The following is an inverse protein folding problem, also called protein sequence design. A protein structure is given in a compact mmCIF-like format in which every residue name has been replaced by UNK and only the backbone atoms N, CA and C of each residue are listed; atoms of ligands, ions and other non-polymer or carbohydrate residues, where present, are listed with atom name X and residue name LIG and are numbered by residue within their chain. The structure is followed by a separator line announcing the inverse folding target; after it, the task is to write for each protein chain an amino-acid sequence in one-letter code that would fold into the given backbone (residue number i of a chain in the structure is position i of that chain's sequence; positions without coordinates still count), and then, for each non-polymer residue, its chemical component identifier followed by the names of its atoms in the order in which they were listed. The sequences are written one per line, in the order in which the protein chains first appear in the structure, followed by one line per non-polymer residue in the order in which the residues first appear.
data_IF_980827903652
#
_entry.id   IF_980827903652
#
_cell.length_a   1.000
_cell.length_b   1.000
_cell.length_c   1.000
_cell.angle_alpha   90.00
_cell.angle_beta   90.00
_cell.angle_gamma   90.00
#
_symmetry.space_group_name_H-M   'P 1'
#
loop_
_entity.id
_entity.type
_entity.pdbx_description
1 polymer ?
#
# COMPACT_ATOMS: atom_id res chain seq x y z
N UNK A 1 13.37 -32.22 2.67
CA UNK A 1 12.38 -31.50 2.92
C UNK A 1 12.89 -30.39 4.39
N UNK A 2 14.07 -30.16 4.63
CA UNK A 2 14.90 -29.12 5.97
C UNK A 2 15.46 -27.97 5.68
N UNK A 3 15.78 -28.46 3.94
CA UNK A 3 16.34 -26.88 3.46
C UNK A 3 15.67 -25.95 2.98
N UNK A 4 14.45 -26.46 2.00
CA UNK A 4 13.56 -25.15 1.60
C UNK A 4 12.89 -24.38 2.74
N UNK A 5 12.88 -25.06 3.71
CA UNK A 5 12.01 -24.34 5.35
C UNK A 5 12.58 -23.22 5.89
N UNK A 6 14.23 -23.62 6.06
CA UNK A 6 15.53 -22.75 6.32
C UNK A 6 15.68 -21.66 4.94
N UNK A 7 15.50 -21.81 4.05
CA UNK A 7 15.48 -20.64 2.96
C UNK A 7 14.24 -19.58 3.67
N UNK A 8 13.21 -20.33 3.07
CA UNK A 8 12.04 -19.13 3.31
C UNK A 8 11.82 -18.71 4.57
N UNK A 9 12.20 -18.97 6.01
CA UNK A 9 12.51 -18.56 7.02
C UNK A 9 13.52 -17.51 7.24
N UNK A 10 15.13 -17.60 6.71
CA UNK A 10 16.06 -16.86 6.16
C UNK A 10 15.54 -15.61 5.22
N UNK A 11 15.05 -15.56 4.65
CA UNK A 11 14.43 -14.91 3.58
C UNK A 11 13.67 -13.65 4.38
N UNK A 12 12.47 -14.24 5.28
CA UNK A 12 11.49 -13.81 5.52
C UNK A 12 12.12 -13.13 6.74
N UNK A 13 13.32 -13.19 7.39
CA UNK A 13 13.79 -12.66 9.08
C UNK A 13 14.38 -11.70 8.43
N UNK A 14 15.31 -11.72 7.06
CA UNK A 14 15.65 -10.37 6.43
C UNK A 14 14.90 -9.04 5.97
N UNK A 15 13.92 -9.60 5.76
CA UNK A 15 12.62 -8.62 4.56
C UNK A 15 11.89 -7.74 5.73
N UNK A 16 11.84 -7.76 6.63
CA UNK A 16 11.39 -6.84 7.68
C UNK A 16 11.47 -5.19 7.57
N UNK A 17 12.44 -4.71 7.31
CA UNK A 17 13.04 -3.64 7.24
C UNK A 17 12.70 -3.12 6.11
N UNK A 18 13.04 -3.57 4.48
CA UNK A 18 12.79 -3.37 3.06
C UNK A 18 10.75 -3.62 3.57
N UNK A 19 10.57 -4.53 3.87
CA UNK A 19 8.48 -4.36 3.82
C UNK A 19 8.31 -3.48 4.67
N UNK A 20 9.01 -1.95 5.47
CA UNK A 20 8.68 -1.26 5.81
C UNK A 20 9.03 -0.25 5.47
N UNK A 21 10.04 -0.41 4.70
CA UNK A 21 10.52 1.00 4.09
C UNK A 21 9.33 0.85 2.59
N UNK A 22 9.06 -0.19 1.82
CA UNK A 22 7.77 -0.10 1.22
C UNK A 22 6.73 0.55 1.70
N UNK A 23 5.72 0.11 2.52
CA UNK A 23 4.55 0.63 3.14
C UNK A 23 4.86 2.32 4.14
N UNK A 24 6.03 2.39 4.10
CA UNK A 24 6.31 3.85 3.90
C UNK A 24 6.33 4.33 2.92
N UNK A 25 7.16 4.24 1.61
CA UNK A 25 6.77 4.56 0.55
C UNK A 25 5.32 4.96 -0.21
N UNK A 26 4.54 3.83 0.10
CA UNK A 26 3.04 3.35 -0.15
C UNK A 26 2.50 4.91 0.34
N UNK A 27 2.45 4.99 1.77
CA UNK A 27 2.04 5.95 2.47
C UNK A 27 2.54 7.29 2.04
N UNK A 28 3.42 7.75 1.87
CA UNK A 28 3.68 8.49 0.50
C UNK A 28 2.56 9.12 -0.41
N UNK A 29 3.21 8.43 -1.13
CA UNK A 29 2.47 7.96 -2.68
C UNK A 29 0.89 8.52 -2.47
N UNK A 30 0.60 7.55 -1.34
CA UNK A 30 -1.37 7.00 -1.29
C UNK A 30 -1.34 9.09 -0.73
N UNK A 31 -0.35 9.95 0.17
CA UNK A 31 -0.67 11.32 0.21
C UNK A 31 -0.41 12.16 -0.78
N UNK A 32 0.38 12.39 -1.71
CA UNK A 32 0.68 12.80 -2.57
C UNK A 32 -0.61 12.62 -3.81
N UNK A 33 -0.88 10.99 -3.95
CA UNK A 33 -1.54 10.90 -4.66
C UNK A 33 -3.63 11.74 -4.35
N UNK A 34 -3.70 11.69 -3.03
CA UNK A 34 -5.06 12.28 -2.10
C UNK A 34 -5.34 13.54 -2.62
N UNK A 35 -3.84 14.65 -2.54
CA UNK A 35 -3.49 16.05 -2.79
C UNK A 35 -4.15 16.47 -4.45
N UNK A 36 -4.43 15.29 -5.56
CA UNK A 36 -4.63 15.27 -6.64
C UNK A 36 -6.11 15.05 -7.18
N UNK A 37 -6.46 15.00 -6.08
CA UNK A 37 -8.02 14.47 -5.96
C UNK A 37 -9.15 15.94 -5.58
N UNK A 38 -9.63 15.80 -6.51
CA UNK A 38 -10.28 17.47 -6.87
C UNK A 38 -11.64 17.29 -5.82
N UNK A 39 -11.66 18.51 -5.21
CA UNK A 39 -12.94 18.29 -4.36
C UNK A 39 -14.15 17.99 -5.05
N UNK A 40 -14.89 16.95 -3.96
CA UNK A 40 -16.20 16.32 -4.08
C UNK A 40 -17.43 17.45 -4.49
N UNK A 41 -17.02 18.46 -4.44
CA UNK A 41 -18.00 19.53 -4.91
C UNK A 41 -18.04 19.84 -6.45
N UNK A 42 -17.17 19.42 -7.15
CA UNK A 42 -16.91 19.90 -8.66
C UNK A 42 -18.51 19.45 -9.05
N UNK A 43 -19.35 19.82 -9.60
CA UNK A 43 -20.55 19.92 -10.42
C UNK A 43 -20.18 18.65 -11.43
N UNK A 44 -18.84 18.90 -12.40
CA UNK A 44 -18.98 18.14 -13.75
C UNK A 44 -18.71 16.43 -13.32
N UNK A 45 -19.65 15.63 -14.00
CA UNK A 45 -20.03 14.36 -13.86
C UNK A 45 -18.30 13.71 -14.34
N UNK A 46 -17.00 14.43 -15.55
CA UNK A 46 -15.97 13.89 -15.65
C UNK A 46 -15.47 13.91 -14.33
N UNK A 47 -15.26 15.29 -13.35
CA UNK A 47 -14.60 15.39 -12.45
C UNK A 47 -15.17 14.31 -10.82
N UNK A 48 -16.42 13.86 -10.84
CA UNK A 48 -16.74 12.90 -10.66
C UNK A 48 -16.69 11.26 -11.14
N UNK A 49 -16.51 11.30 -11.83
CA UNK A 49 -15.72 10.09 -12.37
C UNK A 49 -14.27 10.14 -12.19
N UNK A 50 -13.43 10.98 -12.41
CA UNK A 50 -12.26 11.05 -11.72
C UNK A 50 -12.04 10.75 -10.21
N UNK A 51 -12.73 11.49 -9.37
CA UNK A 51 -12.42 11.09 -8.08
C UNK A 51 -13.12 9.68 -7.90
N UNK A 52 -14.13 9.27 -7.97
CA UNK A 52 -14.28 7.88 -7.62
C UNK A 52 -13.46 6.82 -7.99
N UNK A 53 -12.61 7.01 -9.22
CA UNK A 53 -11.26 5.95 -9.57
C UNK A 53 -10.37 6.73 -8.96
N UNK A 54 -10.14 7.54 -8.48
CA UNK A 54 -8.81 8.24 -7.55
C UNK A 54 -8.76 7.24 -5.98
N UNK A 55 -10.49 7.59 -5.99
CA UNK A 55 -10.95 6.65 -4.40
C UNK A 55 -10.36 5.44 -4.21
N UNK A 56 -10.99 4.61 -5.77
CA UNK A 56 -10.69 3.13 -5.91
C UNK A 56 -9.16 3.13 -5.67
N UNK A 57 -8.02 3.41 -6.49
CA UNK A 57 -6.12 3.34 -6.14
C UNK A 57 -5.93 3.94 -5.09
N UNK A 58 -6.29 5.15 -4.47
CA UNK A 58 -6.62 5.31 -3.00
C UNK A 58 -6.56 4.17 -2.09
N UNK A 59 -7.79 3.15 -1.69
CA UNK A 59 -8.01 2.51 -1.57
C UNK A 59 -7.06 1.20 -1.45
N UNK A 60 -6.45 0.84 -2.74
CA UNK A 60 -5.42 -0.29 -3.43
C UNK A 60 -4.41 0.18 -3.08
N UNK A 61 -3.62 1.39 -2.56
CA UNK A 61 -2.80 1.72 -1.78
C UNK A 61 -2.77 1.72 -0.23
N UNK A 62 -4.09 1.97 0.58
CA UNK A 62 -3.94 1.59 1.87
C UNK A 62 -3.69 0.13 1.76
N UNK A 63 -4.43 -0.40 1.48
CA UNK A 63 -4.26 -1.84 1.67
C UNK A 63 -2.94 -2.64 1.60
N UNK A 64 -2.51 -2.19 0.39
CA UNK A 64 -0.63 -2.18 -0.16
C UNK A 64 -0.19 -1.97 1.22
N UNK A 65 0.06 -0.78 1.66
CA UNK A 65 0.32 -0.43 2.47
C UNK A 65 0.26 -1.53 3.77
N UNK A 66 -0.74 -1.60 4.25
CA UNK A 66 -1.20 -2.26 5.68
C UNK A 66 -0.43 -3.68 5.56
N UNK A 67 -0.76 -4.15 4.31
CA UNK A 67 -0.22 -5.45 4.04
C UNK A 67 1.11 -5.92 4.03
N UNK A 68 2.58 -4.13 3.50
CA UNK A 68 3.35 -4.83 3.59
C UNK A 68 3.79 -4.34 5.18
N UNK A 69 3.11 -3.66 5.96
CA UNK A 69 3.01 -3.53 7.57
C UNK A 69 2.98 -4.89 8.63
N UNK A 70 1.74 -5.29 8.18
CA UNK A 70 1.72 -6.91 8.45
C UNK A 70 2.77 -8.15 8.33
N UNK A 71 3.26 -7.99 7.10
CA UNK A 71 4.48 -8.75 6.64
C UNK A 71 5.72 -8.53 7.54
N UNK A 72 5.82 -7.10 7.45
CA UNK A 72 7.20 -6.39 8.36
C UNK A 72 7.19 -7.05 10.15
N UNK A 73 5.97 -7.23 10.56
CA UNK A 73 5.79 -7.45 11.56
C UNK A 73 5.25 -8.68 12.01
N UNK A 74 5.91 -9.74 11.08
CA UNK A 74 5.39 -11.03 11.12
C UNK A 74 3.97 -11.83 11.58
N UNK A 75 3.05 -10.80 11.75
CA UNK A 75 1.59 -11.61 11.80
C UNK A 75 1.17 -12.13 11.03
N UNK A 76 1.05 -13.60 11.20
CA UNK A 76 0.38 -14.76 10.55
C UNK A 76 -1.04 -14.57 10.67
#
# INVERSE_FOLDING_TARGET
MTEASTVIEHTAQGAGPQLRALAERVGELRAEAAGLVPDADWEDAAARGFAERAAGVLGDLAVLEASAAMLAEGVR
#
